data_IF_659380107816
#
_entry.id   IF_659380107816
#
_cell.length_a   1.000
_cell.length_b   1.000
_cell.length_c   1.000
_cell.angle_alpha   90.00
_cell.angle_beta   90.00
_cell.angle_gamma   90.00
#
_symmetry.space_group_name_H-M   'P 1'
#
loop_
_entity.id
_entity.type
_entity.pdbx_description
1 polymer ?
#
# COMPACT_ATOMS: atom_id res chain seq x y z
N UNK A 1 -17.77 12.80 0.95
CA UNK A 1 -16.08 12.25 0.99
C UNK A 1 -15.38 12.34 0.17
N UNK A 2 -14.30 12.81 0.69
CA UNK A 2 -13.10 13.11 -0.23
C UNK A 2 -12.76 11.51 0.10
N UNK A 3 -12.20 10.94 -1.01
CA UNK A 3 -11.36 9.69 -1.05
C UNK A 3 -9.92 9.85 -1.26
N UNK A 4 -9.91 10.86 -1.73
CA UNK A 4 -8.31 11.39 -1.86
C UNK A 4 -7.67 12.44 -0.75
N UNK A 5 -8.38 12.82 0.09
CA UNK A 5 -8.10 13.24 1.32
C UNK A 5 -7.70 11.91 2.28
N UNK A 6 -6.03 12.18 2.51
CA UNK A 6 -5.81 10.90 3.76
C UNK A 6 -6.33 11.16 4.92
N UNK A 7 -6.20 12.67 5.88
CA UNK A 7 -6.64 12.31 7.00
C UNK A 7 -8.31 11.55 7.29
N UNK A 8 -9.39 12.14 6.18
CA UNK A 8 -10.28 11.35 6.36
C UNK A 8 -10.69 9.77 5.79
N UNK A 9 -9.51 9.62 4.98
CA UNK A 9 -9.68 8.15 4.95
C UNK A 9 -8.85 7.44 6.21
N UNK A 10 -7.65 7.63 6.64
CA UNK A 10 -7.50 7.34 8.05
C UNK A 10 -8.22 7.08 9.25
N UNK A 11 -8.77 8.37 9.40
CA UNK A 11 -10.21 8.35 10.17
C UNK A 11 -10.75 7.39 10.37
N UNK A 12 -11.75 6.78 9.32
CA UNK A 12 -12.16 5.90 8.63
C UNK A 12 -11.85 4.59 9.21
N UNK A 13 -10.49 4.48 8.83
CA UNK A 13 -10.28 3.06 8.86
C UNK A 13 -9.45 2.42 10.33
N UNK A 14 -8.99 3.96 11.04
CA UNK A 14 -8.25 3.90 12.11
C UNK A 14 -8.75 2.52 13.12
N UNK A 15 -10.63 2.56 13.34
CA UNK A 15 -11.16 1.79 14.56
C UNK A 15 -10.83 0.00 13.78
N UNK A 16 -11.07 -0.44 12.68
CA UNK A 16 -11.50 -1.35 12.10
C UNK A 16 -9.57 -2.22 11.96
N UNK A 17 -8.17 -0.97 11.50
CA UNK A 17 -6.92 -1.45 11.95
C UNK A 17 -6.62 -2.01 13.57
N UNK A 18 -7.44 -0.92 14.27
CA UNK A 18 -7.38 -1.04 15.99
C UNK A 18 -7.90 -2.01 17.09
N UNK A 19 -8.72 -2.86 15.94
CA UNK A 19 -9.39 -3.58 16.52
C UNK A 19 -8.12 -5.17 16.30
N UNK A 20 -7.21 -4.90 15.39
CA UNK A 20 -6.51 -6.34 15.49
C UNK A 20 -5.20 -5.50 15.37
N UNK A 21 -4.45 -4.59 15.47
CA UNK A 21 -3.00 -4.53 15.54
C UNK A 21 -3.16 -2.58 16.42
N UNK A 22 -3.15 -2.73 17.56
CA UNK A 22 -3.95 -1.83 18.50
C UNK A 22 -2.39 -1.24 18.90
N UNK A 23 -2.23 0.17 18.72
CA UNK A 23 -0.86 0.43 18.95
C UNK A 23 0.00 0.66 17.61
N UNK A 24 -0.74 0.27 16.77
CA UNK A 24 0.19 0.28 15.43
C UNK A 24 -0.58 0.87 14.43
N UNK A 25 -1.78 1.16 14.45
CA UNK A 25 -3.36 1.73 13.69
C UNK A 25 -2.32 2.84 13.06
N UNK A 26 -1.74 3.53 13.52
CA UNK A 26 -1.37 4.92 12.75
C UNK A 26 -0.15 5.05 11.90
N UNK A 27 0.63 4.40 12.16
CA UNK A 27 1.43 3.95 11.42
C UNK A 27 0.61 3.12 10.23
N UNK A 28 0.13 2.13 10.40
CA UNK A 28 -0.67 1.01 9.35
C UNK A 28 -1.56 1.96 8.47
N UNK A 29 -2.27 2.77 9.34
CA UNK A 29 -3.84 3.82 8.65
C UNK A 29 -2.95 4.46 7.35
N UNK A 30 -1.97 5.21 7.76
CA UNK A 30 -0.87 6.17 7.11
C UNK A 30 -0.14 5.10 5.38
N UNK A 31 0.05 3.94 5.43
CA UNK A 31 0.54 3.21 4.59
C UNK A 31 -0.74 2.68 3.75
N UNK A 32 -2.07 2.31 4.35
CA UNK A 32 -2.85 1.70 3.56
C UNK A 32 -3.07 2.65 2.91
N UNK A 33 -3.66 4.24 3.78
CA UNK A 33 -4.39 5.03 2.80
C UNK A 33 -3.89 5.57 1.74
N UNK A 34 -2.28 5.73 1.83
CA UNK A 34 -1.77 6.09 0.78
C UNK A 34 -1.25 5.07 -0.49
N UNK A 35 -1.68 3.93 0.15
CA UNK A 35 -1.73 2.88 -1.26
C UNK A 35 -3.10 2.78 -1.92
N UNK A 36 -4.08 3.24 -1.17
CA UNK A 36 -5.69 3.03 -1.64
C UNK A 36 -5.98 4.59 -2.63
N UNK A 37 -4.88 5.34 -2.52
CA UNK A 37 -5.07 6.72 -2.48
C UNK A 37 -4.57 6.39 -4.15
N UNK A 38 -3.56 6.05 -4.26
CA UNK A 38 -2.58 6.10 -5.28
C UNK A 38 -2.94 5.33 -6.90
N UNK A 39 -4.08 3.98 -6.25
CA UNK A 39 -5.05 2.78 -6.77
C UNK A 39 -6.23 3.65 -7.46
N UNK A 40 -6.40 5.01 -6.71
CA UNK A 40 -8.13 5.42 -7.17
C UNK A 40 -8.24 5.67 -8.50
N UNK A 41 -9.24 5.43 -9.30
CA UNK A 41 -9.35 5.78 -10.51
C UNK A 41 -9.90 6.89 -10.30
N UNK A 42 -10.74 7.84 -11.58
CA UNK A 42 -11.15 8.81 -11.44
C UNK A 42 -12.74 8.70 -11.34
N UNK A 43 -13.25 7.51 -11.38
CA UNK A 43 -14.79 7.30 -10.65
C UNK A 43 -14.11 6.13 -9.52
N UNK A 44 -14.45 6.59 -8.11
CA UNK A 44 -14.13 6.23 -6.76
C UNK A 44 -15.19 4.77 -6.80
N UNK A 45 -15.87 4.73 -7.66
CA UNK A 45 -17.13 3.43 -7.63
C UNK A 45 -16.59 2.36 -8.30
N UNK A 46 -15.43 2.34 -9.10
CA UNK A 46 -14.94 1.42 -9.81
C UNK A 46 -13.43 1.33 -9.33
N UNK A 47 -13.19 1.33 -7.74
CA UNK A 47 -12.00 0.75 -7.16
C UNK A 47 -12.04 -0.46 -7.04
N UNK A 48 -11.06 -1.07 -7.66
CA UNK A 48 -10.87 -2.59 -7.25
C UNK A 48 -9.90 -2.20 -6.38
N UNK A 49 -10.13 -4.20 -5.51
CA UNK A 49 -9.48 -4.08 -4.39
C UNK A 49 -8.27 -4.94 -4.55
N UNK A 50 -8.27 -5.56 -5.59
CA UNK A 50 -6.79 -6.13 -6.12
C UNK A 50 -5.51 -6.23 -6.40
N UNK A 51 -5.87 -4.42 -6.77
CA UNK A 51 -4.80 -3.37 -7.34
C UNK A 51 -4.31 -2.79 -5.87
N UNK A 52 -4.82 -3.52 -4.79
CA UNK A 52 -3.75 -3.09 -3.52
C UNK A 52 -3.02 -4.84 -3.35
N UNK A 53 -1.63 -4.60 -3.51
CA UNK A 53 -1.31 -5.52 -2.98
C UNK A 53 -0.20 -5.36 -1.30
N UNK A 54 -0.17 -6.68 -0.71
CA UNK A 54 1.13 -6.62 0.42
C UNK A 54 2.06 -7.68 -0.25
N UNK A 55 3.56 -7.10 -0.07
CA UNK A 55 4.38 -7.93 0.17
C UNK A 55 5.35 -8.04 1.23
N UNK A 56 4.90 -9.45 2.18
CA UNK A 56 5.69 -9.55 3.23
C UNK A 56 7.38 -9.93 2.96
N UNK A 57 8.16 -9.40 3.47
CA UNK A 57 9.48 -9.44 3.53
C UNK A 57 9.96 -9.46 4.72
N UNK A 58 10.94 -10.75 4.97
CA UNK A 58 11.13 -11.10 6.43
C UNK A 58 12.72 -10.37 6.76
N UNK A 59 12.57 -9.82 8.20
CA UNK A 59 14.42 -9.54 8.28
C UNK A 59 14.35 -7.62 8.56
N UNK A 60 12.55 -7.17 8.64
CA UNK A 60 12.46 -6.02 8.88
C UNK A 60 11.30 -5.66 9.85
N UNK A 61 11.31 -4.56 10.68
CA UNK A 61 10.03 -4.45 11.21
C UNK A 61 8.86 -3.43 10.47
N UNK A 62 7.65 -3.31 11.10
CA UNK A 62 6.39 -1.98 10.53
C UNK A 62 7.27 -1.29 9.93
N UNK A 63 8.17 -0.16 10.99
CA UNK A 63 8.69 1.27 10.59
C UNK A 63 9.65 1.24 9.54
N UNK A 64 10.26 -0.04 8.54
CA UNK A 64 10.88 -0.32 7.48
C UNK A 64 9.87 -0.29 6.17
N UNK A 65 8.48 -0.68 6.43
CA UNK A 65 7.51 -0.44 5.93
C UNK A 65 7.07 0.75 4.63
N UNK A 66 6.89 0.51 3.36
CA UNK A 66 6.63 1.16 2.45
C UNK A 66 5.60 0.80 0.79
N UNK A 67 5.10 2.28 0.97
CA UNK A 67 4.14 2.07 -0.05
C UNK A 67 5.28 1.92 -1.89
N UNK A 68 4.98 1.09 -2.90
CA UNK A 68 5.50 1.02 -4.18
C UNK A 68 4.70 0.79 -5.19
N UNK A 69 4.42 2.16 -5.73
CA UNK A 69 4.23 2.81 -7.09
C UNK A 69 4.46 1.22 -8.25
N UNK A 70 3.42 0.44 -8.17
CA UNK A 70 3.46 -1.25 -9.01
C UNK A 70 3.50 -2.26 -8.35
N UNK A 71 4.17 -3.19 -9.20
CA UNK A 71 4.67 -4.65 -8.91
C UNK A 71 5.59 -4.71 -7.82
N UNK A 72 5.49 -5.93 -6.79
CA UNK A 72 6.84 -5.94 -6.62
C UNK A 72 6.39 -7.48 -5.78
N UNK A 73 7.96 -7.92 -6.68
CA UNK A 73 7.93 -9.55 -6.52
C UNK A 73 9.27 -10.06 -5.21
N UNK A 74 9.10 -10.58 -4.58
CA UNK A 74 10.09 -11.52 -3.67
C UNK A 74 11.18 -11.95 -4.03
N UNK A 75 11.18 -12.74 -5.06
CA UNK A 75 12.45 -12.77 -5.66
C UNK A 75 12.88 -12.04 -7.04
N UNK A 76 14.19 -12.14 -6.53
CA UNK A 76 15.17 -11.17 -7.53
C UNK A 76 14.88 -11.62 -9.34
N UNK A 77 15.59 -11.12 -10.22
CA UNK A 77 15.72 -11.27 -11.82
C UNK A 77 17.20 -12.39 -11.41
N UNK A 78 16.85 -13.61 -12.02
CA UNK A 78 17.84 -15.14 -12.40
C UNK A 78 18.31 -14.58 -13.25
N UNK A 79 18.36 -13.87 -14.39
CA UNK A 79 19.42 -13.25 -15.30
C UNK A 79 19.95 -12.16 -14.63
N UNK A 80 20.72 -11.41 -15.82
CA UNK A 80 22.18 -10.58 -15.64
C UNK A 80 21.61 -8.75 -15.59
N UNK A 81 20.23 -8.98 -16.24
CA UNK A 81 19.68 -7.26 -16.06
C UNK A 81 18.81 -7.19 -14.95
N UNK A 82 19.02 -6.55 -14.29
CA UNK A 82 18.07 -6.13 -12.89
C UNK A 82 17.09 -5.01 -12.68
N UNK A 83 17.71 -3.88 -13.39
CA UNK A 83 17.30 -2.61 -13.57
C UNK A 83 17.16 -2.64 -15.31
N UNK A 84 15.66 -1.93 -15.60
CA UNK A 84 15.44 -0.99 -16.79
C UNK A 84 14.62 -0.08 -16.75
N UNK A 85 15.30 0.88 -17.78
CA UNK A 85 13.63 1.95 -17.84
C UNK A 85 13.04 1.84 -19.16
N UNK A 86 11.54 2.46 -19.06
CA UNK A 86 10.78 1.49 -20.41
C UNK A 86 10.72 -0.03 -20.35
N UNK A 87 10.34 -0.99 -20.00
CA UNK A 87 10.45 -2.67 -20.51
C UNK A 87 9.16 -2.57 -20.99
N UNK A 88 9.33 -3.51 -22.12
CA UNK A 88 8.67 -3.87 -23.32
C UNK A 88 7.43 -4.98 -22.66
#
# INVERSE_FOLDING_TARGET
MDVRDKEQVISRMRAAVASKQFGQEDTLCSLIADACIQVCPKNPVNFNVDNVRVAKLVGGGLHNSAVVQGMVLRTDAVGTIKHTEKAK
#
